data_IF_571415093990
#
_entry.id   IF_571415093990
#
_cell.length_a   1.000
_cell.length_b   1.000
_cell.length_c   1.000
_cell.angle_alpha   90.00
_cell.angle_beta   90.00
_cell.angle_gamma   90.00
#
_symmetry.space_group_name_H-M   'P 1'
#
loop_
_entity.id
_entity.type
_entity.pdbx_description
1 polymer ?
#
# COMPACT_ATOMS: atom_id res chain seq x y z
N UNK A 1 33.45 -4.11 -19.23
CA UNK A 1 32.23 -3.62 -19.90
C UNK A 1 30.87 -3.81 -18.98
N UNK A 2 30.84 -3.67 -17.55
CA UNK A 2 30.04 -3.76 -16.60
C UNK A 2 28.77 -3.45 -16.73
N UNK A 3 27.76 -4.41 -17.25
CA UNK A 3 26.36 -4.20 -17.71
C UNK A 3 25.59 -3.69 -15.93
N UNK A 4 25.16 -2.38 -15.93
CA UNK A 4 24.48 -1.81 -15.21
C UNK A 4 22.84 -2.73 -15.46
N UNK A 5 22.72 -3.39 -14.74
CA UNK A 5 21.61 -3.98 -15.11
C UNK A 5 20.23 -2.60 -14.24
N UNK A 6 19.69 -2.48 -15.39
CA UNK A 6 19.13 -1.55 -15.41
C UNK A 6 17.70 -2.04 -14.72
N UNK A 7 17.57 -1.87 -13.82
CA UNK A 7 16.24 -2.54 -13.05
C UNK A 7 15.05 -2.15 -13.93
N UNK A 8 14.68 -2.96 -14.32
CA UNK A 8 12.94 -3.06 -15.27
C UNK A 8 12.14 -2.95 -14.60
N UNK A 9 10.98 -1.89 -14.67
CA UNK A 9 9.67 -1.90 -13.59
C UNK A 9 8.58 -1.95 -14.70
N UNK A 10 7.74 -2.49 -13.84
CA UNK A 10 6.03 -2.38 -14.78
C UNK A 10 5.06 -1.81 -14.12
N UNK A 11 3.73 -1.25 -14.39
CA UNK A 11 3.23 -0.25 -13.84
C UNK A 11 2.04 -1.46 -13.67
N UNK A 12 1.90 -1.12 -12.37
CA UNK A 12 0.71 -2.09 -11.93
C UNK A 12 -0.43 -1.20 -11.36
N UNK A 13 -1.70 -1.78 -11.06
CA UNK A 13 -2.22 -0.84 -10.19
C UNK A 13 -3.29 -2.15 -8.82
N UNK A 14 -3.20 -0.83 -7.75
CA UNK A 14 -3.47 -1.82 -6.77
C UNK A 14 -5.11 -1.16 -6.49
N UNK A 15 -5.63 -2.28 -6.19
CA UNK A 15 -7.11 -1.99 -5.71
C UNK A 15 -8.00 -2.47 -4.42
N UNK A 16 -8.11 -1.95 -3.45
CA UNK A 16 -8.46 -2.33 -2.09
C UNK A 16 -9.42 -1.63 -1.65
N UNK A 17 -10.64 -2.55 -0.89
CA UNK A 17 -10.72 -1.79 0.33
C UNK A 17 -10.11 -2.01 2.24
N UNK A 18 -10.53 -0.58 2.58
CA UNK A 18 -9.44 -0.54 4.23
C UNK A 18 -10.66 0.12 4.76
N UNK A 19 -10.88 -0.11 5.94
CA UNK A 19 -11.10 0.83 7.14
C UNK A 19 -10.04 1.45 8.18
N UNK A 20 -9.88 2.40 8.50
CA UNK A 20 -9.12 3.24 9.41
C UNK A 20 -9.67 3.86 10.69
N UNK A 21 -9.56 3.08 11.63
CA UNK A 21 -10.37 4.10 13.11
C UNK A 21 -10.42 5.48 12.61
N UNK A 22 -11.32 6.26 13.78
CA UNK A 22 -11.23 7.78 13.48
C UNK A 22 -9.79 8.21 13.72
N UNK A 23 -9.80 9.95 13.69
CA UNK A 23 -8.44 10.29 13.89
C UNK A 23 -7.87 10.21 15.28
N UNK A 24 -7.69 9.55 16.21
CA UNK A 24 -7.41 9.76 17.47
C UNK A 24 -5.90 8.53 17.54
N UNK A 25 -5.06 9.06 17.98
CA UNK A 25 -3.73 8.89 17.82
C UNK A 25 -2.90 8.63 16.77
N UNK A 26 -3.03 9.27 15.76
CA UNK A 26 -2.66 9.45 14.74
C UNK A 26 -2.68 8.09 13.21
N UNK A 27 -3.81 7.04 13.44
CA UNK A 27 -3.81 5.93 12.82
C UNK A 27 -3.78 5.90 11.77
N UNK A 28 -2.89 5.20 11.00
CA UNK A 28 -2.31 5.09 9.42
C UNK A 28 -2.26 3.55 9.03
N UNK A 29 -2.11 3.54 7.28
CA UNK A 29 -1.92 2.17 6.63
C UNK A 29 -0.91 3.03 5.58
N UNK A 30 0.03 2.30 6.12
CA UNK A 30 1.88 2.25 4.82
C UNK A 30 1.52 1.39 3.73
N UNK A 31 1.18 1.54 2.84
CA UNK A 31 1.17 0.76 1.61
C UNK A 31 2.63 0.49 1.20
N UNK A 32 3.15 -0.48 0.63
CA UNK A 32 4.87 -0.21 -0.46
C UNK A 32 5.03 -1.73 -0.78
N UNK A 33 6.27 -2.05 -1.41
CA UNK A 33 6.29 -3.64 -1.67
C UNK A 33 7.74 -3.16 -1.28
N UNK A 34 8.06 -4.75 -1.14
CA UNK A 34 9.77 -4.98 -1.01
C UNK A 34 10.35 -6.18 -1.74
N UNK A 35 11.52 -5.85 -2.51
CA UNK A 35 12.23 -6.54 -3.52
C UNK A 35 13.62 -6.54 -3.14
N UNK A 36 14.57 -7.95 -2.88
CA UNK A 36 16.06 -8.43 -2.85
C UNK A 36 16.28 -6.82 -1.83
N UNK A 37 16.05 -6.63 -0.81
CA UNK A 37 16.44 -5.31 -0.04
C UNK A 37 15.70 -4.40 -0.26
N UNK A 38 14.89 -3.75 -1.73
CA UNK A 38 14.87 -2.65 -1.87
C UNK A 38 13.22 -2.57 -1.38
N UNK A 39 12.55 -1.72 -0.53
CA UNK A 39 11.75 -0.88 -0.59
C UNK A 39 11.39 0.33 -0.66
N UNK A 40 9.77 0.46 -1.25
CA UNK A 40 9.08 1.72 -1.97
C UNK A 40 7.76 1.69 -1.09
N UNK A 41 7.32 2.75 -0.88
CA UNK A 41 6.04 3.51 -0.20
C UNK A 41 5.52 3.83 -1.76
N UNK A 42 4.01 2.66 -1.20
CA UNK A 42 3.15 3.21 -2.44
C UNK A 42 2.03 4.10 -2.38
N UNK A 43 1.67 3.95 -1.11
CA UNK A 43 0.77 5.18 -0.95
C UNK A 43 0.46 5.01 0.95
N UNK A 44 0.60 6.33 1.75
CA UNK A 44 -0.14 6.48 3.07
C UNK A 44 -1.47 6.69 2.89
N UNK A 45 -2.01 6.17 3.54
CA UNK A 45 -3.67 6.39 3.80
C UNK A 45 -3.64 6.98 5.34
N UNK A 46 -4.69 7.77 5.46
CA UNK A 46 -4.84 8.60 7.13
C UNK A 46 -6.59 8.22 7.08
N UNK A 47 -7.19 8.89 8.15
CA UNK A 47 -8.56 8.05 8.52
C UNK A 47 -9.26 9.16 7.65
N UNK A 48 -10.34 9.26 7.44
CA UNK A 48 -11.34 9.80 6.30
C UNK A 48 -12.47 10.15 7.77
N UNK A 49 -13.15 11.44 7.68
CA UNK A 49 -14.41 11.90 8.65
C UNK A 49 -15.40 10.65 8.60
N UNK A 50 -16.01 10.10 7.08
CA UNK A 50 -16.36 8.74 7.71
C UNK A 50 -16.06 7.64 8.02
N UNK A 51 -17.37 6.97 9.00
CA UNK A 51 -16.90 5.88 9.91
C UNK A 51 -17.80 4.74 8.59
N UNK A 52 -16.64 4.34 7.73
CA UNK A 52 -16.99 3.55 7.17
C UNK A 52 -15.85 3.01 6.04
N UNK A 53 -16.00 1.70 5.42
CA UNK A 53 -15.30 1.30 4.07
C UNK A 53 -15.04 2.32 3.18
N UNK A 54 -13.23 2.47 3.09
CA UNK A 54 -13.38 3.02 1.42
C UNK A 54 -12.38 2.71 0.49
N UNK A 55 -12.46 2.56 -0.70
CA UNK A 55 -11.90 1.86 -1.54
C UNK A 55 -10.94 2.75 -2.22
N UNK A 56 -9.57 1.83 -1.91
CA UNK A 56 -7.97 3.00 -2.61
C UNK A 56 -7.76 2.08 -3.52
N UNK A 57 -7.63 3.32 -4.91
CA UNK A 57 -6.94 2.25 -6.03
C UNK A 57 -5.77 3.44 -6.67
N UNK A 58 -4.60 2.86 -6.37
CA UNK A 58 -3.41 3.23 -6.80
C UNK A 58 -2.13 2.66 -7.68
N UNK A 59 -1.86 3.25 -8.99
CA UNK A 59 -1.08 2.98 -9.70
C UNK A 59 0.47 3.14 -9.32
N UNK A 60 1.56 1.96 -9.17
CA UNK A 60 2.48 1.93 -8.74
C UNK A 60 3.72 1.26 -9.74
N UNK A 61 5.02 1.61 -9.41
CA UNK A 61 6.02 0.83 -10.41
C UNK A 61 6.20 -0.51 -9.51
N UNK A 62 6.41 -1.55 -10.22
CA UNK A 62 6.71 -2.87 -9.61
C UNK A 62 7.64 -3.72 -10.42
N UNK A 63 9.11 -4.06 -9.61
CA UNK A 63 10.15 -4.60 -10.36
C UNK A 63 9.16 -5.52 -11.18
N UNK A 64 9.82 -5.39 -12.38
CA UNK A 64 9.99 -6.70 -13.29
C UNK A 64 10.25 -7.67 -13.82
N UNK A 65 11.42 -7.52 -13.02
CA UNK A 65 12.59 -8.96 -13.41
C UNK A 65 12.92 -9.26 -11.88
N UNK A 66 12.16 -9.47 -10.79
CA UNK A 66 11.98 -10.53 -10.25
C UNK A 66 10.74 -10.34 -9.08
N UNK A 67 10.46 -11.53 -8.05
CA UNK A 67 8.97 -11.07 -7.21
C UNK A 67 9.34 -10.16 -6.34
N UNK A 68 8.17 -9.69 -5.77
CA UNK A 68 8.15 -8.90 -4.68
C UNK A 68 6.86 -8.91 -3.84
N UNK A 69 7.07 -8.39 -2.90
CA UNK A 69 5.93 -9.01 -1.52
C UNK A 69 5.04 -7.27 -1.24
N UNK A 70 3.83 -7.45 -1.36
CA UNK A 70 2.99 -6.24 -1.21
C UNK A 70 2.87 -5.87 0.26
N UNK A 71 3.27 -5.48 0.95
CA UNK A 71 3.33 -4.90 2.55
C UNK A 71 2.27 -3.57 3.12
N UNK A 72 1.31 -4.18 4.05
CA UNK A 72 0.58 -3.00 4.64
C UNK A 72 0.97 -3.05 5.59
N UNK A 73 1.18 -1.80 6.27
CA UNK A 73 1.32 -1.19 7.76
C UNK A 73 0.78 -0.44 8.39
N UNK A 74 -0.37 -1.80 9.37
CA UNK A 74 -1.54 -0.58 9.84
C UNK A 74 -0.29 0.13 11.16
N UNK A 75 -0.30 1.75 11.19
CA UNK A 75 0.44 2.45 12.86
C UNK A 75 -0.73 3.12 12.99
N UNK A 76 0.20 3.46 14.20
CA UNK A 76 -0.86 4.93 15.47
C UNK A 76 0.44 5.14 16.41
N UNK A 77 -0.31 6.34 16.98
CA UNK A 77 0.42 6.61 18.59
C UNK A 77 -0.12 5.89 19.40
N UNK A 78 0.65 5.50 20.20
CA UNK A 78 0.50 5.10 21.70
C UNK A 78 0.04 3.19 22.04
N UNK A 79 -0.22 3.01 22.73
CA UNK A 79 -0.62 1.48 23.00
C UNK A 79 -2.17 1.09 23.30
N UNK A 80 -2.81 1.60 23.89
CA UNK A 80 -4.18 1.81 24.56
C UNK A 80 -5.08 1.84 22.58
N UNK A 81 -5.67 0.54 23.13
CA UNK A 81 -6.73 0.24 21.47
C UNK A 81 -8.05 0.32 22.06
N UNK A 82 -8.65 0.73 21.02
CA UNK A 82 -10.31 0.50 21.31
C UNK A 82 -11.05 0.26 20.04
N UNK A 83 -10.38 0.25 18.75
CA UNK A 83 -10.59 0.43 17.56
C UNK A 83 -9.92 -0.58 16.59
N UNK A 84 -10.89 -1.15 15.54
CA UNK A 84 -9.51 -1.67 14.91
C UNK A 84 -9.24 -1.24 13.50
N UNK A 85 -7.98 -1.77 12.73
CA UNK A 85 -8.04 -1.66 11.27
C UNK A 85 -9.23 -2.69 10.45
N UNK A 86 -9.22 -2.41 9.11
CA UNK A 86 -9.60 -3.03 8.57
C UNK A 86 -9.08 -3.15 7.03
N UNK A 87 -8.97 -4.56 6.49
CA UNK A 87 -8.29 -4.42 4.95
C UNK A 87 -9.36 -5.81 4.11
N UNK A 88 -9.50 -5.42 3.03
CA UNK A 88 -10.78 -6.79 2.33
C UNK A 88 -10.77 -6.44 0.91
N UNK A 89 -10.86 -7.36 -0.15
CA UNK A 89 -11.24 -7.74 -1.50
C UNK A 89 -9.01 -6.77 -2.25
N UNK A 90 -8.43 -7.50 -1.91
CA UNK A 90 -7.25 -7.40 -2.44
C UNK A 90 -6.69 -7.53 -3.48
N UNK A 91 -7.13 -6.95 -4.81
CA UNK A 91 -6.66 -7.25 -6.17
C UNK A 91 -5.40 -6.10 -6.58
N UNK A 92 -4.58 -7.09 -7.66
CA UNK A 92 -3.41 -6.78 -8.25
C UNK A 92 -3.92 -6.42 -9.77
N UNK A 93 -3.88 -5.78 -10.61
CA UNK A 93 -3.76 -5.71 -12.09
C UNK A 93 -2.55 -5.35 -12.97
N UNK A 94 -2.10 -6.45 -13.92
CA UNK A 94 -0.83 -5.90 -14.50
C UNK A 94 -1.02 -4.32 -15.60
N UNK A 95 -2.13 -3.37 -15.53
CA UNK A 95 -1.77 -1.92 -15.89
C UNK A 95 -1.90 -1.03 -15.22
N UNK A 96 -2.13 0.35 -15.63
CA UNK A 96 -2.16 1.55 -14.25
C UNK A 96 -3.38 1.23 -13.89
N UNK A 97 -4.01 2.20 -13.07
CA UNK A 97 -5.58 2.18 -12.50
C UNK A 97 -6.65 3.28 -13.53
N UNK A 98 -7.57 3.09 -13.96
CA UNK A 98 -8.07 3.80 -14.91
C UNK A 98 -8.75 4.76 -13.43
N UNK A 99 -8.35 6.05 -14.10
CA UNK A 99 -9.15 7.50 -13.25
C UNK A 99 -10.53 7.59 -13.76
#
# INVERSE_FOLDING_TARGET
>A
MTDVKRSSSTIQCLDFYYYIPGASNNPKIQVGWRSGGNTQQIIELTPLPENRWHNSRTSFMAPSSSSYELTFRMMRDGSSFSHYFGLDEIKIYDHACDI
#
